data_IF_217924541698
#
_entry.id   IF_217924541698
#
_cell.length_a   1.000
_cell.length_b   1.000
_cell.length_c   1.000
_cell.angle_alpha   90.00
_cell.angle_beta   90.00
_cell.angle_gamma   90.00
#
_symmetry.space_group_name_H-M   'P 1'
#
loop_
_entity.id
_entity.type
_entity.pdbx_description
1 polymer ?
#
# COMPACT_ATOMS: atom_id res chain seq x y z
N UNK A 1 30.04 47.01 -19.15
CA UNK A 1 29.33 47.20 -21.02
C UNK A 1 30.83 46.82 -21.66
N UNK A 2 30.15 46.10 -22.49
CA UNK A 2 31.19 45.70 -24.18
C UNK A 2 32.72 45.31 -23.73
N UNK A 3 32.55 44.09 -23.52
CA UNK A 3 33.87 43.22 -24.58
C UNK A 3 33.30 41.54 -24.37
N UNK A 4 32.62 41.19 -24.99
CA UNK A 4 32.01 39.54 -25.23
C UNK A 4 31.30 39.50 -26.91
N UNK A 5 31.48 40.82 -27.57
CA UNK A 5 30.80 41.06 -28.91
C UNK A 5 31.34 41.06 -30.17
N UNK A 6 32.63 40.22 -30.28
CA UNK A 6 33.18 39.71 -31.82
C UNK A 6 34.42 38.68 -31.48
N UNK A 7 33.69 37.51 -31.66
CA UNK A 7 34.29 36.59 -31.96
C UNK A 7 32.89 35.52 -32.48
N UNK A 8 33.15 35.56 -33.44
CA UNK A 8 32.56 34.62 -34.54
C UNK A 8 31.53 34.31 -34.58
N UNK A 9 31.44 34.78 -35.89
CA UNK A 9 29.41 34.85 -35.96
C UNK A 9 28.96 33.27 -36.79
N UNK A 10 30.16 32.44 -37.09
CA UNK A 10 30.07 31.11 -37.72
C UNK A 10 30.58 30.27 -37.15
N UNK A 11 30.12 29.64 -35.59
CA UNK A 11 30.00 28.22 -35.70
C UNK A 11 28.83 28.21 -34.93
N UNK A 12 27.20 27.21 -35.38
CA UNK A 12 26.65 26.20 -35.42
C UNK A 12 26.85 26.00 -34.29
N UNK A 13 27.09 26.13 -33.13
CA UNK A 13 27.13 26.07 -31.73
C UNK A 13 26.03 24.95 -31.83
N UNK A 14 26.37 23.63 -32.53
CA UNK A 14 25.46 22.54 -32.36
C UNK A 14 25.99 21.70 -30.77
N UNK A 15 25.41 22.58 -29.86
CA UNK A 15 25.31 21.87 -28.79
C UNK A 15 25.42 20.18 -28.72
N UNK A 16 26.29 19.59 -27.93
CA UNK A 16 26.50 18.27 -28.07
C UNK A 16 25.87 17.90 -27.52
N UNK A 17 25.21 16.84 -28.82
CA UNK A 17 23.42 15.93 -28.45
C UNK A 17 23.41 15.71 -27.50
N UNK A 18 24.56 15.07 -26.05
CA UNK A 18 23.91 14.82 -24.97
C UNK A 18 23.83 15.94 -24.08
N UNK A 19 23.77 17.43 -24.31
CA UNK A 19 23.89 18.41 -23.41
C UNK A 19 21.99 18.75 -23.87
N UNK A 20 21.43 18.40 -25.23
CA UNK A 20 20.27 18.86 -25.43
C UNK A 20 19.47 17.92 -24.59
N UNK A 21 19.93 16.26 -24.47
CA UNK A 21 19.07 15.66 -24.19
C UNK A 21 18.99 15.18 -22.89
N UNK A 22 20.00 16.12 -21.78
CA UNK A 22 20.53 16.47 -20.69
C UNK A 22 19.51 17.64 -20.20
N UNK A 23 19.75 18.39 -20.92
CA UNK A 23 18.55 20.00 -20.87
C UNK A 23 16.69 19.53 -20.95
N UNK A 24 16.30 18.65 -21.95
CA UNK A 24 15.07 18.02 -21.78
C UNK A 24 14.76 17.82 -20.49
N UNK A 25 15.92 16.28 -20.45
CA UNK A 25 15.56 15.56 -18.97
C UNK A 25 15.12 16.56 -18.18
N UNK A 26 15.89 17.63 -17.90
CA UNK A 26 15.58 18.35 -16.59
C UNK A 26 14.25 18.98 -16.95
N UNK A 27 13.89 19.43 -18.18
CA UNK A 27 12.95 20.56 -18.91
C UNK A 27 11.63 19.44 -18.10
N UNK A 28 11.80 18.35 -18.65
CA UNK A 28 10.52 17.11 -18.58
C UNK A 28 10.72 16.95 -16.82
N UNK A 29 11.33 17.21 -15.85
CA UNK A 29 11.22 16.22 -14.26
C UNK A 29 10.49 17.87 -14.23
N UNK A 30 11.23 19.33 -14.71
CA UNK A 30 11.12 19.85 -14.08
C UNK A 30 9.21 20.18 -13.89
N UNK A 31 8.88 20.18 -15.68
CA UNK A 31 7.60 20.18 -15.67
C UNK A 31 6.64 19.08 -14.70
N UNK A 32 7.33 17.75 -15.33
CA UNK A 32 6.49 17.13 -14.06
C UNK A 32 5.94 17.73 -12.67
N UNK A 33 7.44 18.13 -12.06
CA UNK A 33 6.50 18.55 -10.34
C UNK A 33 6.16 19.85 -10.40
N UNK A 34 5.95 20.46 -11.48
CA UNK A 34 5.09 21.33 -11.25
C UNK A 34 3.51 21.12 -12.02
N UNK A 35 3.41 20.34 -12.39
CA UNK A 35 2.20 19.54 -12.86
C UNK A 35 1.48 19.18 -11.22
N UNK A 36 2.48 18.30 -10.45
CA UNK A 36 2.41 17.39 -9.28
C UNK A 36 2.07 18.68 -8.44
N UNK A 37 2.60 19.48 -8.35
CA UNK A 37 2.03 20.98 -7.61
C UNK A 37 0.58 21.54 -7.84
N UNK A 38 -0.01 21.74 -9.51
CA UNK A 38 -0.72 21.92 -9.83
C UNK A 38 -2.20 21.34 -9.90
N UNK A 39 -1.57 19.95 -9.48
CA UNK A 39 -2.91 19.07 -9.53
C UNK A 39 -3.20 19.17 -7.89
N UNK A 40 -2.16 19.10 -6.80
CA UNK A 40 -2.42 18.87 -5.63
C UNK A 40 -3.29 20.62 -5.27
N UNK A 41 -3.03 20.94 -5.77
CA UNK A 41 -3.37 22.68 -5.67
C UNK A 41 -4.80 22.70 -5.94
N UNK A 42 -5.19 22.16 -6.85
CA UNK A 42 -6.53 21.97 -7.65
C UNK A 42 -7.34 21.47 -6.93
N UNK A 43 -6.91 20.24 -6.63
CA UNK A 43 -7.58 19.03 -5.14
C UNK A 43 -7.71 19.74 -4.20
N UNK A 44 -6.89 20.39 -3.45
CA UNK A 44 -6.04 21.26 -2.38
C UNK A 44 -7.93 22.35 -2.27
N UNK A 45 -8.21 23.46 -3.11
CA UNK A 45 -9.41 24.08 -3.49
C UNK A 45 -10.71 23.91 -3.89
N UNK A 46 -10.68 23.11 -4.81
CA UNK A 46 -11.85 21.99 -5.06
C UNK A 46 -12.03 21.06 -4.39
N UNK A 47 -12.83 20.91 -3.08
CA UNK A 47 -13.51 20.23 -1.98
C UNK A 47 -14.50 18.56 -3.09
N UNK A 48 -14.76 19.39 -3.80
CA UNK A 48 -15.99 18.44 -4.30
C UNK A 48 -15.78 17.99 -5.91
N UNK A 49 -14.93 18.71 -6.47
CA UNK A 49 -14.21 17.25 -7.38
C UNK A 49 -14.10 15.86 -7.46
N UNK A 50 -14.09 15.48 -8.21
CA UNK A 50 -13.89 14.13 -8.47
C UNK A 50 -12.24 13.78 -8.84
N UNK A 51 -11.19 13.88 -7.96
CA UNK A 51 -10.14 13.95 -8.15
C UNK A 51 -9.32 12.37 -7.96
N UNK A 52 -8.48 11.98 -9.18
CA UNK A 52 -7.50 11.26 -8.63
C UNK A 52 -6.58 11.58 -7.77
N UNK A 53 -6.98 11.17 -6.47
CA UNK A 53 -6.13 11.44 -5.36
C UNK A 53 -4.54 10.61 -5.51
N UNK A 54 -4.92 9.00 -5.43
CA UNK A 54 -3.86 8.26 -5.95
C UNK A 54 -2.98 8.80 -6.89
N UNK A 55 -3.10 9.42 -8.08
CA UNK A 55 -1.89 10.55 -8.95
C UNK A 55 -1.29 11.57 -8.36
N UNK A 56 -2.55 11.79 -7.81
CA UNK A 56 -1.52 13.16 -6.98
C UNK A 56 -0.65 13.07 -5.87
N UNK A 57 -1.14 12.09 -4.72
CA UNK A 57 0.31 11.50 -3.93
C UNK A 57 1.37 10.62 -4.66
N UNK A 58 1.12 9.88 -6.01
CA UNK A 58 2.41 9.68 -6.53
C UNK A 58 3.06 10.59 -6.97
N UNK A 59 1.99 11.77 -7.46
CA UNK A 59 3.05 13.10 -8.11
C UNK A 59 4.07 13.94 -6.86
N UNK A 60 3.46 14.01 -5.58
CA UNK A 60 4.16 14.23 -4.48
C UNK A 60 5.01 13.57 -4.13
N UNK A 61 4.61 12.55 -4.06
CA UNK A 61 6.04 11.59 -3.13
C UNK A 61 7.01 10.92 -4.27
N UNK A 62 6.96 11.47 -5.37
CA UNK A 62 7.84 11.61 -6.32
C UNK A 62 8.89 12.99 -6.20
N UNK A 63 8.35 13.38 -5.96
CA UNK A 63 8.86 14.94 -5.60
C UNK A 63 9.29 14.94 -4.52
N UNK A 64 9.04 14.16 -3.76
CA UNK A 64 10.01 14.40 -2.63
C UNK A 64 10.76 13.16 -2.09
N UNK A 65 10.58 12.31 -3.04
CA UNK A 65 12.11 11.22 -3.34
C UNK A 65 13.10 12.19 -4.04
N UNK A 66 13.07 13.06 -4.97
CA UNK A 66 13.74 13.54 -5.58
C UNK A 66 14.14 14.71 -5.07
N UNK A 67 14.12 15.52 -4.09
CA UNK A 67 14.58 15.90 -3.29
C UNK A 67 15.50 15.60 -2.44
N UNK A 68 16.86 16.19 -2.19
CA UNK A 68 18.02 15.41 -1.57
C UNK A 68 17.47 16.19 -0.17
N UNK A 69 17.80 15.30 0.69
CA UNK A 69 17.30 15.49 2.57
C UNK A 69 18.66 16.53 2.87
N UNK A 70 19.83 16.55 2.43
CA UNK A 70 20.64 16.96 2.92
C UNK A 70 20.75 18.72 2.57
N UNK A 71 20.31 19.32 0.94
CA UNK A 71 20.87 20.32 1.26
C UNK A 71 19.17 21.62 0.75
N UNK A 72 18.05 20.66 0.67
CA UNK A 72 16.92 21.26 0.39
C UNK A 72 15.88 20.36 1.69
N UNK A 73 15.76 20.62 2.65
CA UNK A 73 15.01 20.20 3.77
C UNK A 73 13.99 20.65 4.19
N UNK A 74 13.82 21.74 3.96
CA UNK A 74 12.81 22.59 4.11
C UNK A 74 11.91 22.64 2.79
N UNK A 75 12.20 22.67 1.63
CA UNK A 75 11.60 21.82 0.86
C UNK A 75 10.83 20.35 0.67
N UNK A 76 11.73 19.80 1.17
CA UNK A 76 11.26 18.26 1.66
C UNK A 76 10.23 18.48 2.32
N UNK A 77 10.55 19.13 3.63
CA UNK A 77 9.09 19.59 4.89
C UNK A 77 7.97 20.11 4.10
N UNK A 78 7.33 20.93 2.94
CA UNK A 78 6.60 21.19 2.74
C UNK A 78 5.99 20.61 1.49
N UNK A 79 6.49 19.63 0.69
CA UNK A 79 5.86 18.80 -0.12
C UNK A 79 5.88 17.54 1.29
N UNK A 80 6.41 16.91 2.14
CA UNK A 80 6.13 16.20 2.58
C UNK A 80 4.12 16.76 3.87
N UNK A 81 4.46 18.02 4.07
CA UNK A 81 3.41 18.35 4.69
C UNK A 81 2.09 18.97 3.58
N UNK A 82 2.31 19.09 2.47
CA UNK A 82 1.61 19.41 1.25
C UNK A 82 0.79 17.28 1.18
N UNK A 83 1.56 16.74 1.55
CA UNK A 83 0.82 15.26 1.10
C UNK A 83 0.03 14.80 2.32
N UNK A 84 1.03 15.25 4.01
CA UNK A 84 0.31 15.15 5.19
C UNK A 84 -0.86 15.97 5.10
N UNK A 85 -1.35 17.21 4.69
CA UNK A 85 -2.41 17.64 4.53
C UNK A 85 -3.85 17.32 3.33
N UNK A 86 -2.90 16.69 2.16
CA UNK A 86 -4.29 15.87 1.53
C UNK A 86 -5.10 14.62 2.48
N UNK A 87 -3.89 13.71 2.83
CA UNK A 87 -4.26 13.09 3.92
C UNK A 87 -5.44 12.98 5.10
N UNK A 88 -5.20 14.00 5.91
CA UNK A 88 -6.29 14.44 6.76
C UNK A 88 -7.56 15.30 6.32
N UNK A 89 -7.59 15.49 5.07
CA UNK A 89 -8.88 15.73 4.71
C UNK A 89 -9.36 14.73 3.94
N UNK A 90 -8.70 13.29 3.71
CA UNK A 90 -9.39 12.34 3.67
C UNK A 90 -9.85 11.18 4.74
N UNK A 91 -9.02 11.61 6.19
CA UNK A 91 -9.24 10.98 7.03
C UNK A 91 -8.29 10.00 7.28
N UNK A 92 -7.48 9.85 6.30
CA UNK A 92 -6.31 9.02 5.80
C UNK A 92 -5.13 9.04 7.06
N UNK A 93 -6.08 8.52 8.44
CA UNK A 93 -4.58 8.99 9.98
C UNK A 93 -3.28 7.67 9.61
N UNK A 94 -3.21 7.25 9.19
CA UNK A 94 -2.12 6.11 8.66
C UNK A 94 -1.14 6.63 7.96
N UNK A 95 -1.49 7.38 6.81
CA UNK A 95 -0.68 7.81 5.53
C UNK A 95 -0.26 9.07 6.37
N UNK A 96 -1.25 10.27 6.66
CA UNK A 96 -0.84 11.26 7.95
C UNK A 96 -0.02 10.84 8.77
N UNK A 97 0.38 9.78 9.32
CA UNK A 97 1.36 9.17 10.15
C UNK A 97 2.53 8.99 9.85
N UNK A 98 2.47 7.94 8.18
CA UNK A 98 3.88 8.06 7.91
C UNK A 98 4.52 9.52 7.31
N UNK A 99 3.42 10.23 6.78
CA UNK A 99 4.36 11.74 6.52
C UNK A 99 5.04 12.05 7.23
N UNK A 100 4.66 12.50 8.67
CA UNK A 100 4.60 13.27 9.54
C UNK A 100 6.24 12.13 10.46
N UNK A 101 5.98 10.80 10.57
CA UNK A 101 7.62 10.07 10.89
C UNK A 101 8.80 10.46 9.62
N UNK A 102 8.67 10.52 8.50
CA UNK A 102 9.19 10.38 7.58
C UNK A 102 9.89 12.21 7.56
N UNK A 103 9.02 12.92 7.77
CA UNK A 103 9.47 14.38 8.02
C UNK A 103 10.41 14.63 9.43
N UNK A 104 10.13 13.77 10.26
CA UNK A 104 11.22 13.46 11.59
C UNK A 104 12.39 12.66 11.58
N UNK A 105 12.54 11.86 10.67
CA UNK A 105 13.83 10.76 10.32
C UNK A 105 14.26 11.77 8.91
N UNK A 106 13.69 12.86 7.96
CA UNK A 106 14.73 13.88 7.80
C UNK A 106 15.24 14.39 8.60
N UNK A 107 15.11 15.35 9.45
CA UNK A 107 15.30 16.38 10.36
C UNK A 107 16.36 15.51 10.54
N UNK A 108 16.43 14.15 11.24
CA UNK A 108 17.37 13.34 12.57
C UNK A 108 18.56 13.28 11.39
N UNK A 109 18.21 12.70 10.00
CA UNK A 109 19.25 12.70 9.28
C UNK A 109 20.19 13.51 9.22
N UNK A 110 19.77 14.68 8.75
CA UNK A 110 20.56 16.10 8.23
C UNK A 110 20.96 16.61 9.84
N UNK A 111 20.47 16.75 10.88
CA UNK A 111 21.38 16.78 12.29
C UNK A 111 22.30 16.19 12.86
N UNK A 112 22.64 15.04 11.87
CA UNK A 112 24.01 14.48 12.19
C UNK A 112 25.03 14.26 11.37
N UNK A 113 24.74 15.62 10.00
CA UNK A 113 25.51 15.47 8.60
C UNK A 113 26.54 16.78 8.62
N UNK A 114 26.07 17.68 9.84
CA UNK A 114 27.69 18.85 9.67
C UNK A 114 27.43 19.31 11.10
N UNK A 115 28.24 19.54 11.82
CA UNK A 115 28.87 21.14 12.89
C UNK A 115 28.05 20.16 14.37
N UNK A 116 28.75 19.63 14.93
CA UNK A 116 28.85 19.13 16.38
C UNK A 116 29.06 20.24 17.23
N UNK A 117 29.03 21.63 17.00
CA UNK A 117 29.52 22.97 17.05
C UNK A 117 28.46 23.33 17.87
N UNK A 118 27.26 23.43 18.04
CA UNK A 118 25.95 24.03 17.63
C UNK A 118 25.16 23.61 18.33
N UNK A 119 24.98 24.00 20.24
CA UNK A 119 24.46 22.88 20.95
C UNK A 119 22.78 23.58 21.20
N UNK A 120 22.30 24.35 21.00
CA UNK A 120 21.56 25.44 20.55
C UNK A 120 20.31 25.36 19.64
N UNK A 121 20.92 24.61 18.90
CA UNK A 121 20.70 24.31 17.40
C UNK A 121 20.03 22.86 17.50
N UNK A 122 21.01 21.37 18.30
CA UNK A 122 20.18 20.43 18.46
C UNK A 122 19.32 20.39 19.56
N UNK A 123 19.22 21.76 20.66
CA UNK A 123 18.20 21.88 21.32
C UNK A 123 16.96 22.15 21.26
N UNK A 124 16.97 23.02 20.12
CA UNK A 124 15.69 23.32 19.10
C UNK A 124 15.18 22.11 18.11
N UNK A 125 15.96 21.31 17.64
CA UNK A 125 15.56 20.72 16.89
C UNK A 125 15.39 18.99 17.26
N UNK A 126 15.31 18.80 18.73
CA UNK A 126 15.13 18.20 19.64
C UNK A 126 13.28 18.57 20.03
N UNK A 127 13.63 19.63 20.67
CA UNK A 127 12.14 20.63 20.80
C UNK A 127 11.14 20.03 19.52
N UNK A 128 11.78 20.24 18.64
CA UNK A 128 10.96 20.30 17.29
C UNK A 128 10.24 18.75 17.05
N UNK A 129 11.60 17.54 17.07
CA UNK A 129 10.80 16.41 16.69
C UNK A 129 10.10 15.71 17.86
N UNK A 130 10.42 16.14 19.23
CA UNK A 130 9.65 16.00 20.47
C UNK A 130 7.84 16.31 20.25
N UNK A 131 7.79 17.43 19.54
CA UNK A 131 6.47 18.26 19.44
C UNK A 131 6.15 17.33 18.30
N UNK A 132 6.76 16.95 17.05
CA UNK A 132 6.30 16.48 15.93
C UNK A 132 5.46 14.57 16.22
N UNK A 133 6.44 14.19 16.90
CA UNK A 133 6.29 12.44 17.74
C UNK A 133 4.85 12.83 18.46
N UNK A 134 4.63 13.81 18.81
CA UNK A 134 3.69 13.98 20.06
C UNK A 134 2.33 14.24 19.23
N UNK A 135 2.46 14.42 17.96
CA UNK A 135 1.16 14.93 16.92
C UNK A 135 1.14 13.76 16.08
N UNK A 136 2.49 13.22 15.84
CA UNK A 136 2.46 11.58 14.98
C UNK A 136 1.61 10.40 16.10
N UNK A 137 1.58 10.36 17.14
CA UNK A 137 0.84 9.25 18.16
C UNK A 137 -0.64 9.95 18.14
N UNK A 138 -0.81 10.96 18.09
CA UNK A 138 -2.78 11.28 17.95
C UNK A 138 -3.07 10.82 16.73
N UNK A 139 -2.23 10.80 15.75
CA UNK A 139 -2.73 10.13 14.19
C UNK A 139 -2.34 8.80 14.23
N UNK A 140 -1.40 8.20 14.97
CA UNK A 140 -1.54 6.39 15.34
C UNK A 140 -2.83 5.99 15.66
N UNK A 141 -2.82 6.82 17.28
CA UNK A 141 -4.40 6.81 18.20
C UNK A 141 -5.66 6.60 17.09
N UNK A 142 -5.67 8.18 15.91
CA UNK A 142 -6.89 7.88 15.33
C UNK A 142 -7.20 7.28 13.86
N UNK A 143 -6.11 6.63 13.79
CA UNK A 143 -5.71 5.09 12.70
C UNK A 143 -6.35 3.75 13.45
N UNK A 144 -6.37 4.05 14.55
CA UNK A 144 -6.09 2.93 15.42
C UNK A 144 -5.01 1.91 15.42
N UNK A 145 -3.62 2.40 15.06
CA UNK A 145 -2.54 1.66 14.83
C UNK A 145 -1.45 1.50 15.75
N UNK A 146 -2.15 0.60 16.79
CA UNK A 146 -1.61 0.10 18.01
C UNK A 146 0.08 0.11 18.08
N UNK A 147 0.54 -1.09 17.04
CA UNK A 147 1.59 -1.55 16.99
C UNK A 147 2.68 0.14 16.63
N UNK A 148 2.03 0.76 15.07
CA UNK A 148 3.03 2.06 15.39
C UNK A 148 2.79 3.21 16.33
N UNK A 149 1.62 3.39 17.17
CA UNK A 149 1.31 3.81 18.43
C UNK A 149 2.49 3.79 19.27
N UNK A 150 3.15 2.34 19.50
CA UNK A 150 3.91 1.67 20.57
C UNK A 150 5.17 2.54 20.00
N UNK A 151 5.61 2.19 19.05
CA UNK A 151 7.14 2.48 18.67
C UNK A 151 7.10 4.13 18.53
N UNK A 152 6.20 4.84 18.31
CA UNK A 152 6.28 6.37 18.15
C UNK A 152 6.61 6.32 19.96
N UNK A 153 5.48 6.11 20.61
CA UNK A 153 5.60 5.91 22.40
C UNK A 153 7.19 5.62 22.87
N UNK A 154 7.92 4.93 22.52
CA UNK A 154 9.31 4.67 22.72
C UNK A 154 10.22 5.19 22.23
N UNK A 155 10.28 5.37 20.84
CA UNK A 155 10.81 7.29 20.49
C UNK A 155 10.79 7.91 21.50
N UNK A 156 9.55 8.37 21.92
CA UNK A 156 9.18 10.05 22.65
C UNK A 156 9.90 9.70 23.97
N UNK A 157 9.82 8.45 24.74
CA UNK A 157 10.77 8.18 26.00
C UNK A 157 12.37 8.45 26.17
N UNK A 158 12.87 8.38 24.66
CA UNK A 158 14.53 8.56 24.68
C UNK A 158 14.17 9.69 24.72
N UNK A 159 13.41 10.71 23.71
CA UNK A 159 13.87 12.36 23.22
C UNK A 159 13.42 12.46 24.84
N UNK A 160 12.30 12.31 25.66
CA UNK A 160 11.97 13.27 26.99
C UNK A 160 13.21 12.57 28.34
N UNK A 161 13.43 11.71 27.89
CA UNK A 161 14.36 11.42 29.12
C UNK A 161 15.97 11.92 28.83
N UNK A 162 16.04 12.37 27.42
CA UNK A 162 17.59 13.39 27.51
C UNK A 162 17.34 14.90 27.83
N UNK A 163 16.08 15.53 27.26
CA UNK A 163 15.78 16.50 27.90
C UNK A 163 15.18 16.86 29.45
N UNK A 164 14.95 15.85 30.29
CA UNK A 164 14.61 15.83 32.06
C UNK A 164 12.98 16.21 31.89
N UNK A 165 12.46 16.02 30.92
CA UNK A 165 10.97 15.87 31.02
C UNK A 165 9.98 14.98 31.55
N UNK A 166 10.61 14.61 32.56
CA UNK A 166 9.65 13.71 33.51
C UNK A 166 8.57 13.70 34.02
N UNK A 167 7.96 14.79 33.85
CA UNK A 167 6.01 14.56 33.77
C UNK A 167 5.80 13.65 32.81
N UNK A 168 5.78 14.30 31.58
CA UNK A 168 5.69 13.62 29.84
C UNK A 168 5.88 12.36 29.83
N UNK A 169 7.56 12.29 30.60
CA UNK A 169 7.96 10.62 30.28
C UNK A 169 6.94 9.55 31.30
N UNK A 170 6.77 9.89 32.37
CA UNK A 170 5.74 9.33 33.14
C UNK A 170 4.10 9.14 32.69
N UNK A 171 3.81 9.86 32.02
CA UNK A 171 2.54 9.54 31.41
C UNK A 171 2.84 9.39 29.85
N UNK A 172 4.06 9.18 29.44
CA UNK A 172 3.94 7.95 28.34
C UNK A 172 4.29 6.52 28.61
N UNK A 173 4.61 6.44 30.27
CA UNK A 173 5.26 5.14 30.36
C UNK A 173 3.61 4.56 30.62
N UNK A 174 2.53 5.32 31.12
CA UNK A 174 1.30 4.75 31.44
C UNK A 174 0.35 4.94 29.91
N UNK A 175 0.90 5.32 29.05
CA UNK A 175 0.25 5.17 27.11
C UNK A 175 0.98 4.12 27.24
N UNK A 176 2.10 3.30 27.04
CA UNK A 176 2.60 2.40 26.77
C UNK A 176 2.40 1.15 27.36
N UNK A 177 1.60 1.34 28.88
CA UNK A 177 1.12 0.02 29.58
C UNK A 177 -0.46 -0.29 29.31
N UNK A 178 -1.48 1.18 28.64
CA UNK A 178 -2.48 0.80 28.13
C UNK A 178 -2.43 0.07 26.68
N UNK A 179 -1.24 0.46 25.90
CA UNK A 179 -1.20 -0.19 24.46
C UNK A 179 -0.76 -1.21 24.70
N UNK A 180 -0.01 -1.92 25.75
CA UNK A 180 0.81 -3.62 25.44
C UNK A 180 -0.58 -4.60 25.98
N UNK A 181 -1.26 -3.79 27.05
CA UNK A 181 -2.75 -4.19 27.47
C UNK A 181 -3.58 -4.37 26.22
N UNK A 182 -3.68 -3.77 25.79
CA UNK A 182 -4.80 -3.79 24.24
C UNK A 182 -4.37 -4.65 23.16
N UNK A 183 -2.68 -4.69 23.08
CA UNK A 183 -2.51 -5.72 22.13
C UNK A 183 -2.23 -7.10 22.57
N UNK A 184 -1.87 -7.39 23.96
CA UNK A 184 -2.13 -8.61 24.31
C UNK A 184 -3.68 -9.53 24.66
N UNK A 185 -4.65 -8.33 24.35
CA UNK A 185 -5.93 -8.84 24.13
C UNK A 185 -6.13 -9.31 22.61
N UNK A 186 -5.87 -8.57 21.70
CA UNK A 186 -5.79 -8.48 20.79
C UNK A 186 -5.35 -9.82 20.25
N UNK A 187 -4.03 -10.15 20.58
CA UNK A 187 -3.18 -11.37 20.18
C UNK A 187 -4.40 -12.54 21.21
N UNK A 188 -4.99 -12.32 22.37
CA UNK A 188 -5.67 -13.61 22.51
C UNK A 188 -6.86 -13.95 21.75
N UNK A 189 -7.61 -12.77 21.42
CA UNK A 189 -8.51 -12.63 20.64
C UNK A 189 -8.25 -13.26 18.87
N UNK A 190 -7.18 -12.82 18.53
CA UNK A 190 -6.79 -13.01 17.28
C UNK A 190 -6.47 -14.54 17.24
N UNK A 191 -5.78 -15.61 18.07
CA UNK A 191 -5.54 -16.76 18.13
C UNK A 191 -6.26 -17.88 16.84
N UNK A 192 -5.43 -17.25 15.71
CA UNK A 192 -5.13 -18.11 14.24
C UNK A 192 -5.56 -17.30 13.38
N UNK A 193 -6.59 -16.28 13.23
CA UNK A 193 -6.93 -15.70 12.36
C UNK A 193 -5.93 -14.46 11.94
N UNK A 194 -4.57 -15.33 11.34
CA UNK A 194 -3.60 -14.77 11.07
C UNK A 194 -3.33 -13.67 9.86
N UNK A 195 -4.75 -13.94 9.25
CA UNK A 195 -5.03 -12.74 8.05
C UNK A 195 -6.30 -11.57 8.08
N UNK A 196 -7.04 -11.44 8.99
CA UNK A 196 -7.36 -9.96 9.06
C UNK A 196 -6.70 -8.97 9.58
N UNK A 197 -6.08 -8.36 8.33
CA UNK A 197 -5.42 -7.19 8.20
C UNK A 197 -6.55 -6.22 8.48
N UNK A 198 -6.36 -5.31 9.10
CA UNK A 198 -6.91 -4.15 9.38
C UNK A 198 -7.75 -3.31 8.35
N UNK A 199 -6.92 -3.80 7.03
CA UNK A 199 -7.13 -2.98 5.67
C UNK A 199 -7.62 -3.94 4.86
N UNK A 200 -8.47 -3.68 3.68
CA UNK A 200 -8.94 -4.22 2.73
C UNK A 200 -8.02 -3.93 1.31
N UNK A 201 -7.32 -4.72 0.54
CA UNK A 201 -6.52 -4.63 -0.19
C UNK A 201 -6.93 -5.13 -1.87
N UNK A 202 -7.08 -4.18 -2.92
CA UNK A 202 -7.61 -4.57 -4.17
C UNK A 202 -6.31 -4.20 -5.28
N UNK A 203 -5.98 -5.43 -6.03
CA UNK A 203 -5.12 -5.14 -7.23
C UNK A 203 -6.10 -4.59 -8.14
N UNK A 204 -5.64 -3.46 -9.05
CA UNK A 204 -6.31 -2.32 -10.12
C UNK A 204 -5.29 -2.77 -11.18
N UNK A 205 -6.03 -2.98 -12.28
CA UNK A 205 -5.23 -3.13 -14.28
C UNK A 205 -6.11 -2.18 -14.78
N UNK A 206 -5.34 -1.87 -15.62
CA UNK A 206 -6.27 -1.08 -16.80
C UNK A 206 -5.96 -1.32 -18.00
N UNK A 207 -6.80 -1.20 -18.99
CA UNK A 207 -6.75 -1.51 -20.81
C UNK A 207 -7.64 -1.11 -21.42
N UNK A 208 -6.99 -0.57 -22.73
CA UNK A 208 -8.21 0.37 -23.72
C UNK A 208 -7.42 1.20 -24.16
N UNK A 209 -7.80 1.96 -25.36
CA UNK A 209 -6.71 2.91 -26.25
C UNK A 209 -7.19 4.45 -25.74
N UNK A 210 -7.99 4.53 -24.51
CA UNK A 210 -7.96 5.47 -23.70
C UNK A 210 -7.31 5.98 -22.68
N UNK A 211 -6.38 5.08 -22.29
CA UNK A 211 -5.80 5.37 -21.22
C UNK A 211 -4.33 4.91 -21.62
N UNK A 212 -3.49 6.05 -20.60
CA UNK A 212 -2.21 5.78 -21.28
C UNK A 212 -1.30 4.57 -21.47
N UNK A 213 -0.55 4.62 -22.71
CA UNK A 213 0.18 3.14 -22.81
C UNK A 213 0.44 2.44 -21.48
N UNK A 214 1.20 3.83 -20.91
CA UNK A 214 2.35 3.42 -19.84
C UNK A 214 1.30 3.21 -18.38
N UNK A 215 0.63 3.08 -18.30
CA UNK A 215 -0.47 2.88 -16.88
C UNK A 215 -1.19 1.27 -17.44
N UNK A 216 -1.50 1.15 -18.66
CA UNK A 216 -2.37 -0.07 -19.30
C UNK A 216 -1.23 -1.19 -18.99
N UNK A 217 0.26 -1.15 -19.23
CA UNK A 217 1.02 -2.11 -19.21
C UNK A 217 1.30 -2.54 -16.81
N UNK A 218 0.56 -1.65 -16.30
CA UNK A 218 1.00 -1.24 -14.75
C UNK A 218 -0.12 -1.92 -14.48
N UNK A 219 -0.02 -3.22 -12.94
CA UNK A 219 -0.86 -3.80 -11.91
C UNK A 219 -0.45 -2.62 -10.67
N UNK A 220 -1.46 -1.82 -10.11
CA UNK A 220 -1.27 -1.58 -8.63
C UNK A 220 -2.33 -2.11 -7.50
N UNK A 221 -1.87 -2.14 -6.53
CA UNK A 221 -2.48 -2.43 -5.09
C UNK A 221 -2.72 -1.41 -4.49
N UNK A 222 -4.21 -1.20 -4.20
CA UNK A 222 -4.65 -0.19 -3.57
C UNK A 222 -4.91 -0.99 -1.96
N UNK A 223 -5.06 0.12 -0.91
CA UNK A 223 -5.16 -0.04 0.26
C UNK A 223 -6.69 0.64 0.69
N UNK A 224 -7.44 -0.12 1.01
CA UNK A 224 -8.80 0.62 1.60
C UNK A 224 -8.83 0.22 3.33
N UNK A 225 -10.09 1.15 3.52
CA UNK A 225 -10.70 0.61 4.73
C UNK A 225 -11.51 -0.60 4.64
N UNK A 226 -11.38 -1.49 5.50
CA UNK A 226 -11.51 -2.82 6.07
C UNK A 226 -13.23 -3.39 5.50
N UNK A 227 -14.09 -2.08 5.87
CA UNK A 227 -15.52 -1.98 5.62
C UNK A 227 -15.81 -1.81 4.17
N UNK A 228 -15.32 -1.21 3.53
CA UNK A 228 -15.01 -1.05 1.95
C UNK A 228 -15.08 -2.16 1.36
N UNK A 229 -16.22 -2.17 0.05
CA UNK A 229 -16.76 -4.15 -0.67
C UNK A 229 -16.29 -3.51 -1.42
N UNK A 230 -15.81 -4.65 -2.11
CA UNK A 230 -15.05 -4.48 -3.75
C UNK A 230 -15.74 -3.92 -4.94
N UNK A 231 -17.42 -3.89 -4.53
CA UNK A 231 -18.70 -2.92 -5.13
C UNK A 231 -18.66 -1.54 -5.23
N UNK A 232 -18.69 -1.33 -4.37
CA UNK A 232 -18.07 0.27 -3.71
C UNK A 232 -17.00 0.70 -4.40
N UNK A 233 -15.73 -0.22 -3.70
CA UNK A 233 -14.53 0.34 -4.48
C UNK A 233 -14.48 0.60 -6.04
N UNK A 234 -15.24 -0.19 -6.53
CA UNK A 234 -15.52 -0.82 -8.21
C UNK A 234 -15.93 0.57 -8.94
N UNK A 235 -17.32 0.83 -8.14
CA UNK A 235 -17.85 2.53 -8.10
C UNK A 235 -17.01 3.28 -8.14
N UNK A 236 -16.39 3.69 -6.84
CA UNK A 236 -15.20 4.99 -7.08
C UNK A 236 -14.69 5.19 -7.94
N UNK A 237 -13.90 3.67 -8.52
CA UNK A 237 -12.91 3.56 -9.64
C UNK A 237 -13.33 4.18 -10.90
N UNK A 238 -14.63 3.82 -10.97
CA UNK A 238 -15.71 4.17 -12.18
C UNK A 238 -16.28 5.44 -12.35
N UNK A 239 -16.16 6.13 -11.57
CA UNK A 239 -16.76 7.80 -11.33
C UNK A 239 -15.18 8.36 -11.36
N UNK A 240 -14.06 7.44 -11.31
CA UNK A 240 -12.93 8.63 -10.57
C UNK A 240 -12.46 8.80 -12.33
N UNK A 241 -12.67 7.42 -13.22
CA UNK A 241 -12.24 7.33 -14.40
C UNK A 241 -13.07 7.81 -15.49
N UNK A 242 -14.51 8.23 -14.82
CA UNK A 242 -15.10 8.77 -16.29
C UNK A 242 -14.97 10.68 -15.86
N UNK A 243 -14.56 10.99 -14.88
CA UNK A 243 -14.20 12.38 -14.31
C UNK A 243 -12.81 12.60 -15.03
N UNK A 244 -11.44 11.63 -15.01
CA UNK A 244 -10.94 11.71 -15.78
C UNK A 244 -9.85 11.26 -17.17
N UNK A 245 -11.08 10.76 -17.58
CA UNK A 245 -11.02 10.48 -19.15
C UNK A 245 -12.84 10.99 -19.82
N UNK A 246 -12.91 12.13 -20.20
CA UNK A 246 -14.38 12.35 -20.41
C UNK A 246 -14.70 12.20 -22.21
N UNK A 247 -13.10 11.40 -22.50
CA UNK A 247 -13.50 11.30 -24.56
C UNK A 247 -13.82 9.60 -24.25
N UNK A 248 -14.26 8.92 -23.13
CA UNK A 248 -14.52 7.44 -22.83
C UNK A 248 -15.92 7.44 -22.85
N UNK A 249 -16.35 6.51 -23.74
CA UNK A 249 -17.70 6.46 -23.56
C UNK A 249 -18.23 5.57 -22.85
N UNK A 250 -17.04 4.38 -22.75
CA UNK A 250 -17.82 3.28 -21.76
C UNK A 250 -16.59 2.75 -20.79
N UNK A 251 -16.78 2.27 -19.28
CA UNK A 251 -15.93 1.52 -18.47
C UNK A 251 -16.70 -0.02 -18.19
N UNK A 252 -15.57 -0.92 -18.78
CA UNK A 252 -16.49 -2.52 -18.63
C UNK A 252 -14.94 -2.94 -17.62
N UNK A 253 -15.86 -3.50 -16.89
CA UNK A 253 -15.22 -4.58 -15.16
C UNK A 253 -15.37 -6.06 -16.26
N UNK A 254 -13.79 -6.74 -16.30
CA UNK A 254 -13.40 -7.42 -16.48
C UNK A 254 -13.06 -8.72 -15.74
N UNK A 255 -13.58 -9.67 -15.85
CA UNK A 255 -13.21 -10.66 -14.38
C UNK A 255 -11.81 -11.65 -15.11
N UNK A 256 -11.65 -11.99 -14.00
CA UNK A 256 -10.31 -12.13 -13.59
C UNK A 256 -9.79 -13.59 -14.60
N UNK A 257 -10.96 -14.86 -15.38
CA UNK A 257 -10.49 -15.19 -16.57
C UNK A 257 -10.41 -15.26 -17.84
N UNK A 258 -10.72 -13.95 -17.77
CA UNK A 258 -11.13 -13.12 -19.15
C UNK A 258 -9.63 -12.63 -19.73
N UNK A 259 -8.76 -12.80 -20.43
CA UNK A 259 -7.64 -11.89 -20.86
C UNK A 259 -8.27 -10.57 -21.05
N UNK A 260 -7.26 -9.28 -20.20
CA UNK A 260 -7.29 -8.04 -20.41
C UNK A 260 -6.89 -7.28 -21.68
N UNK A 261 -8.10 -7.82 -22.74
CA UNK A 261 -7.23 -6.99 -23.91
C UNK A 261 -8.17 -6.18 -24.53
N UNK A 262 -7.99 -5.25 -24.85
CA UNK A 262 -8.47 -3.59 -25.23
C UNK A 262 -7.86 -2.45 -26.21
N UNK A 263 -6.43 -2.81 -26.49
CA UNK A 263 -5.78 -1.83 -27.24
C UNK A 263 -6.22 -1.95 -28.46
N UNK A 264 -6.56 -2.78 -29.58
CA UNK A 264 -6.99 -2.61 -30.87
C UNK A 264 -8.28 -2.46 -31.29
N UNK A 265 -9.18 -3.37 -30.80
CA UNK A 265 -10.56 -3.54 -30.86
C UNK A 265 -11.68 -2.67 -30.80
N UNK A 266 -11.23 -1.11 -29.50
CA UNK A 266 -12.55 -0.61 -28.74
C UNK A 266 -11.51 0.44 -28.34
N UNK A 267 -10.93 1.79 -29.21
CA UNK A 267 -10.40 2.73 -28.47
C UNK A 267 -11.23 3.73 -27.86
N UNK A 268 -12.58 3.64 -27.30
CA UNK A 268 -13.16 4.44 -26.66
C UNK A 268 -13.65 3.97 -25.32
N UNK A 269 -13.30 2.51 -25.08
CA UNK A 269 -13.70 1.98 -23.96
C UNK A 269 -12.43 1.74 -22.71
N UNK A 270 -12.75 1.80 -21.37
CA UNK A 270 -11.39 1.43 -20.61
C UNK A 270 -11.87 -0.01 -19.96
N UNK A 271 -11.49 -1.05 -19.94
CA UNK A 271 -11.36 -2.13 -19.19
C UNK A 271 -10.99 -2.18 -17.95
N UNK A 272 -11.51 -1.96 -17.07
CA UNK A 272 -11.12 -2.21 -15.59
C UNK A 272 -10.87 -3.33 -15.07
N UNK A 273 -10.02 -3.80 -14.21
CA UNK A 273 -10.00 -5.35 -13.79
C UNK A 273 -9.60 -5.16 -11.71
N UNK A 274 -10.43 -5.76 -10.92
CA UNK A 274 -10.07 -5.00 -9.73
C UNK A 274 -10.26 -6.53 -9.16
N UNK A 275 -9.42 -6.81 -8.48
CA UNK A 275 -9.38 -8.22 -7.81
C UNK A 275 -8.93 -8.14 -6.46
N UNK A 276 -9.75 -8.68 -5.32
CA UNK A 276 -9.44 -8.43 -4.13
C UNK A 276 -8.23 -9.29 -3.28
N UNK A 277 -7.59 -8.88 -3.35
CA UNK A 277 -5.67 -9.60 -2.37
C UNK A 277 -5.98 -9.68 -1.18
N UNK A 278 -5.11 -10.62 -0.72
CA UNK A 278 -4.77 -10.35 0.71
C UNK A 278 -3.25 -10.58 1.14
N UNK A 279 -2.95 -10.03 2.15
CA UNK A 279 -0.98 -10.18 2.52
C UNK A 279 -0.94 -11.70 2.47
N UNK A 280 0.62 -11.86 2.03
CA UNK A 280 0.68 -13.13 2.02
C UNK A 280 1.35 -13.55 3.46
N UNK A 281 1.18 -14.48 3.91
CA UNK A 281 1.77 -14.93 5.00
C UNK A 281 3.15 -14.72 5.12
N UNK A 282 3.86 -15.04 6.38
CA UNK A 282 4.95 -15.56 6.42
C UNK A 282 5.67 -16.67 6.33
N UNK A 283 4.69 -17.74 6.31
CA UNK A 283 4.88 -19.09 5.94
C UNK A 283 4.56 -19.05 4.74
N UNK A 284 3.82 -18.25 3.60
CA UNK A 284 3.87 -18.59 2.53
C UNK A 284 5.12 -18.06 1.37
N UNK A 285 5.49 -16.40 1.80
CA UNK A 285 6.85 -15.88 1.78
C UNK A 285 8.08 -16.87 1.71
N UNK A 286 7.90 -17.14 3.06
CA UNK A 286 9.12 -18.14 2.90
C UNK A 286 9.01 -19.60 2.28
N UNK A 287 7.57 -20.05 1.92
CA UNK A 287 8.46 -20.97 0.86
C UNK A 287 8.39 -20.41 -0.79
N UNK A 288 7.81 -19.48 -1.27
CA UNK A 288 8.05 -18.63 -2.14
C UNK A 288 9.91 -18.48 -2.14
N UNK A 289 10.80 -18.12 -1.38
CA UNK A 289 11.84 -17.69 -1.37
C UNK A 289 12.93 -19.23 -1.82
N UNK A 290 12.07 -20.44 -1.14
CA UNK A 290 12.56 -21.67 -1.10
C UNK A 290 12.83 -22.12 -2.94
N UNK A 291 11.02 -21.88 -3.36
CA UNK A 291 11.00 -22.55 -4.74
C UNK A 291 11.45 -21.75 -5.65
N UNK A 292 11.70 -20.25 -5.10
CA UNK A 292 11.31 -19.33 -6.49
C UNK A 292 12.67 -18.20 -6.07
N UNK A 293 13.82 -17.90 -6.94
CA UNK A 293 14.95 -17.42 -6.72
C UNK A 293 14.70 -16.22 -7.05
N UNK A 294 13.96 -15.68 -8.09
CA UNK A 294 13.55 -14.54 -8.06
C UNK A 294 12.81 -13.40 -7.06
N UNK A 295 12.38 -14.41 -6.00
CA UNK A 295 11.57 -13.80 -4.99
C UNK A 295 12.60 -13.42 -3.37
N UNK A 296 13.91 -13.44 -3.12
CA UNK A 296 14.97 -13.13 -2.28
C UNK A 296 14.28 -11.99 -1.47
N UNK A 297 14.65 -10.88 -2.70
CA UNK A 297 14.20 -9.67 -2.11
C UNK A 297 12.94 -9.13 -1.58
N UNK A 298 11.93 -10.19 -1.79
CA UNK A 298 10.37 -10.08 -1.74
C UNK A 298 10.32 -9.87 -0.12
N UNK A 299 10.10 -8.69 0.31
CA UNK A 299 10.12 -7.74 1.79
C UNK A 299 8.32 -7.73 2.24
N UNK A 300 7.61 -7.49 1.28
CA UNK A 300 6.40 -7.22 1.43
C UNK A 300 5.42 -8.47 0.16
N UNK A 301 4.59 -8.84 -0.27
CA UNK A 301 3.89 -9.47 -0.82
C UNK A 301 2.01 -10.07 -0.43
N UNK A 302 1.33 -9.65 -1.79
CA UNK A 302 0.40 -10.04 -1.60
C UNK A 302 0.06 -11.14 -2.26
N UNK A 303 -1.68 -11.88 -2.13
CA UNK A 303 -1.64 -12.76 -2.81
C UNK A 303 -2.94 -13.15 -3.41
N UNK A 304 -3.71 -13.38 -4.61
CA UNK A 304 -4.93 -13.93 -4.33
C UNK A 304 -4.83 -14.91 -5.44
N UNK A 305 -6.43 -16.05 -5.45
CA UNK A 305 -6.00 -17.13 -6.29
C UNK A 305 -6.94 -17.49 -7.23
N UNK A 306 -7.19 -17.56 -8.71
CA UNK A 306 -8.09 -17.95 -9.59
C UNK A 306 -8.19 -19.68 -9.42
N UNK A 307 -9.40 -19.68 -9.86
CA UNK A 307 -9.40 -21.47 -9.88
C UNK A 307 -9.65 -21.73 -11.32
N UNK A 308 -9.54 -22.68 -11.75
CA UNK A 308 -9.32 -23.06 -13.44
C UNK A 308 -9.38 -24.37 -13.89
N UNK A 309 -9.98 -24.79 -14.99
CA UNK A 309 -9.62 -26.60 -15.12
C UNK A 309 -9.36 -26.49 -16.78
N UNK A 310 -8.14 -27.87 -16.41
CA UNK A 310 -7.56 -27.40 -18.04
C UNK A 310 -8.59 -27.95 -18.50
N UNK A 311 -8.64 -27.26 -20.02
CA UNK A 311 -9.08 -28.11 -21.42
C UNK A 311 -11.02 -27.14 -21.26
N UNK A 312 -11.09 -26.67 -19.98
CA UNK A 312 -12.73 -26.23 -20.39
C UNK A 312 -12.30 -24.46 -20.55
N UNK A 313 -13.37 -24.27 -20.48
CA UNK A 313 -14.00 -22.46 -20.60
C UNK A 313 -14.49 -22.31 -19.19
N UNK A 314 -14.68 -22.90 -18.43
CA UNK A 314 -15.36 -23.00 -16.77
C UNK A 314 -14.49 -23.07 -15.77
N UNK A 315 -14.64 -21.95 -15.52
CA UNK A 315 -13.31 -21.32 -14.33
C UNK A 315 -13.68 -22.74 -12.99
N UNK A 316 -14.46 -23.05 -12.93
CA UNK A 316 -15.19 -24.14 -11.67
C UNK A 316 -15.32 -25.67 -12.34
N UNK A 317 -14.92 -26.55 -11.96
CA UNK A 317 -15.57 -28.12 -12.54
C UNK A 317 -15.45 -28.89 -11.20
N UNK A 318 -15.06 -30.27 -11.65
CA UNK A 318 -14.72 -31.12 -10.03
C UNK A 318 -13.56 -31.14 -9.68
N UNK A 319 -14.00 -31.21 -8.24
CA UNK A 319 -13.09 -31.31 -7.65
C UNK A 319 -11.61 -32.24 -7.83
N UNK A 320 -11.65 -33.61 -8.78
CA UNK A 320 -10.44 -33.79 -9.68
C UNK A 320 -10.20 -33.39 -10.39
N UNK A 321 -10.81 -31.85 -11.12
CA UNK A 321 -10.34 -31.27 -12.17
C UNK A 321 -9.58 -30.06 -11.87
N UNK A 322 -10.37 -29.58 -10.64
CA UNK A 322 -10.01 -28.25 -10.15
C UNK A 322 -8.69 -27.71 -10.08
N UNK A 323 -8.20 -27.36 -10.53
CA UNK A 323 -7.01 -26.06 -10.48
C UNK A 323 -7.10 -25.08 -9.58
N UNK A 324 -5.96 -24.53 -9.40
CA UNK A 324 -6.18 -23.15 -8.80
C UNK A 324 -4.89 -22.38 -9.20
N UNK A 325 -4.59 -21.06 -9.90
CA UNK A 325 -3.60 -20.28 -10.09
C UNK A 325 -3.70 -19.49 -8.82
N UNK A 326 -2.43 -19.34 -7.93
CA UNK A 326 -2.09 -18.33 -6.81
C UNK A 326 -1.05 -17.44 -7.54
N UNK A 327 -1.07 -15.95 -7.43
CA UNK A 327 -0.65 -14.78 -8.15
C UNK A 327 0.17 -14.19 -6.84
N UNK A 328 1.12 -14.10 -6.69
CA UNK A 328 1.89 -13.18 -6.11
C UNK A 328 2.49 -12.05 -6.16
N UNK A 329 2.28 -11.13 -5.78
CA UNK A 329 2.38 -9.38 -6.30
C UNK A 329 3.43 -8.51 -5.46
N UNK A 330 4.43 -8.22 -5.47
CA UNK A 330 5.34 -7.52 -4.82
C UNK A 330 4.90 -5.91 -4.57
N UNK A 331 5.21 -5.32 -3.98
CA UNK A 331 5.25 -4.16 -3.39
C UNK A 331 6.54 -3.46 -3.06
N UNK A 332 6.96 -2.20 -2.85
CA UNK A 332 8.56 -1.57 -2.73
C UNK A 332 8.20 -1.17 -1.18
N UNK A 333 7.12 -1.04 -0.52
CA UNK A 333 6.55 -0.72 0.51
C UNK A 333 5.74 -1.34 1.35
N UNK A 334 5.64 -1.61 2.59
CA UNK A 334 4.68 -2.26 3.27
C UNK A 334 3.50 -0.97 3.24
N UNK A 335 2.50 -1.26 3.61
CA UNK A 335 1.21 -0.40 4.00
C UNK A 335 0.85 -0.64 5.40
N UNK A 336 0.41 0.35 6.51
CA UNK A 336 0.12 1.43 5.49
C UNK A 336 1.81 2.43 5.42
N UNK A 337 1.37 3.12 4.11
CA UNK A 337 2.43 3.94 4.19
C UNK A 337 2.33 5.73 3.64
N UNK A 338 3.21 6.03 2.71
CA UNK A 338 2.88 7.63 2.44
C UNK A 338 1.89 7.71 1.19
N UNK A 339 1.33 6.85 0.45
CA UNK A 339 0.74 6.19 -0.33
C UNK A 339 -0.27 5.48 -0.36
N UNK A 340 -1.69 5.36 -0.54
CA UNK A 340 -2.93 4.83 -0.89
C UNK A 340 -3.21 3.88 -1.80
N UNK A 341 -1.39 3.95 -2.58
CA UNK A 341 -1.29 3.15 -3.91
C UNK A 341 -0.13 2.54 -3.79
N UNK A 342 0.41 1.45 -4.42
CA UNK A 342 1.47 0.98 -5.08
C UNK A 342 1.48 0.59 -6.52
N UNK A 343 2.41 0.46 -7.14
CA UNK A 343 2.81 0.15 -8.30
C UNK A 343 3.30 -1.26 -7.84
N UNK A 344 2.97 -2.72 -8.80
CA UNK A 344 3.84 -3.74 -8.66
C UNK A 344 4.85 -3.45 -8.81
N UNK A 345 5.73 -3.99 -8.38
CA UNK A 345 7.16 -4.37 -8.94
C UNK A 345 7.34 -5.79 -9.73
N UNK A 346 6.88 -6.65 -9.18
CA UNK A 346 7.54 -8.21 -9.63
C UNK A 346 5.69 -9.26 -9.26
N UNK A 347 5.78 -9.57 -9.99
CA UNK A 347 4.79 -11.12 -10.31
C UNK A 347 5.15 -12.18 -10.25
N UNK A 348 4.68 -13.01 -9.80
CA UNK A 348 5.11 -14.59 -9.65
C UNK A 348 3.84 -15.37 -9.29
N UNK A 349 3.29 -16.52 -10.20
CA UNK A 349 2.03 -17.51 -10.52
C UNK A 349 2.90 -18.62 -9.53
N UNK A 350 1.78 -19.31 -8.92
CA UNK A 350 2.22 -20.87 -8.34
C UNK A 350 0.50 -21.25 -9.08
N UNK A 351 0.68 -22.62 -9.84
CA UNK A 351 0.06 -23.68 -9.71
C UNK A 351 -0.45 -24.97 -8.88
N UNK A 352 -1.42 -24.94 -8.52
CA UNK A 352 -1.47 -25.85 -7.68
C UNK A 352 -2.39 -26.82 -8.29
N UNK A 353 -2.26 -28.10 -8.11
CA UNK A 353 -2.97 -29.25 -8.62
C UNK A 353 -3.98 -29.64 -7.65
N UNK A 354 -5.19 -30.38 -8.48
CA UNK A 354 -6.25 -30.86 -7.56
C UNK A 354 -5.93 -31.55 -6.33
N UNK A 355 -5.38 -32.30 -5.81
CA UNK A 355 -4.64 -32.81 -4.68
C UNK A 355 -4.36 -31.82 -3.64
N UNK A 356 -3.08 -31.02 -4.16
CA UNK A 356 -2.49 -29.99 -3.43
C UNK A 356 -3.96 -28.68 -2.85
N UNK A 357 -4.30 -28.47 -3.87
CA UNK A 357 -5.91 -27.88 -3.37
C UNK A 357 -6.88 -28.49 -2.32
N UNK A 358 -7.00 -29.53 -2.70
CA UNK A 358 -8.12 -30.28 -1.12
C UNK A 358 -6.73 -30.31 0.00
N UNK A 359 -5.53 -30.90 -0.26
CA UNK A 359 -4.52 -30.33 1.16
C UNK A 359 -5.46 -29.52 1.43
N UNK A 360 -4.79 -28.07 0.59
CA UNK A 360 -4.45 -26.67 1.17
C UNK A 360 -5.88 -26.67 1.57
N UNK A 361 -6.89 -27.06 1.22
CA UNK A 361 -8.83 -26.63 2.05
C UNK A 361 -9.19 -27.81 3.42
N UNK A 362 -8.49 -28.95 3.16
CA UNK A 362 -8.52 -29.48 4.47
C UNK A 362 -7.33 -29.01 5.52
N UNK A 363 -6.29 -28.64 5.23
CA UNK A 363 -5.59 -27.83 6.35
C UNK A 363 -6.50 -26.48 6.96
N UNK A 364 -6.79 -25.78 6.12
CA UNK A 364 -7.25 -24.41 6.16
C UNK A 364 -8.57 -24.87 6.95
N UNK A 365 -9.41 -25.85 6.87
CA UNK A 365 -10.48 -26.36 8.05
C UNK A 365 -10.06 -26.48 8.91
N UNK A 366 -9.31 -27.40 9.31
CA UNK A 366 -8.82 -28.42 10.26
C UNK A 366 -8.16 -27.33 11.36
N UNK A 367 -6.83 -25.86 10.61
CA UNK A 367 -6.84 -24.94 11.54
C UNK A 367 -8.27 -24.21 12.01
N UNK A 368 -9.04 -23.87 11.32
CA UNK A 368 -10.34 -23.00 11.56
C UNK A 368 -10.85 -24.11 12.79
N UNK A 369 -11.27 -25.15 12.82
CA UNK A 369 -11.57 -25.71 13.85
C UNK A 369 -10.50 -26.24 15.29
N UNK A 370 -9.48 -26.19 15.07
CA UNK A 370 -8.18 -25.83 16.00
C UNK A 370 -8.65 -24.57 17.10
N UNK A 371 -8.68 -24.02 15.83
CA UNK A 371 -8.46 -22.29 16.76
C UNK A 371 -10.00 -21.90 17.47
N UNK A 372 -11.05 -23.07 17.08
CA UNK A 372 -12.11 -22.41 18.10
C UNK A 372 -12.36 -23.72 19.28
N UNK A 373 -11.91 -24.70 19.08
CA UNK A 373 -11.79 -25.57 20.23
C UNK A 373 -10.53 -24.96 21.45
N UNK A 374 -9.65 -24.35 20.57
CA UNK A 374 -8.29 -23.39 21.79
C UNK A 374 -9.23 -22.33 22.09
N UNK A 375 -10.19 -21.78 21.56
CA UNK A 375 -10.60 -20.19 22.40
C UNK A 375 -11.68 -21.32 23.64
N UNK A 376 -12.17 -22.82 23.63
CA UNK A 376 -12.97 -23.10 24.40
C UNK A 376 -12.05 -23.30 25.75
N UNK A 377 -10.43 -23.07 25.95
CA UNK A 377 -9.53 -23.95 26.79
C UNK A 377 -9.63 -21.73 27.11
N UNK A 378 -9.96 -21.26 27.19
CA UNK A 378 -9.97 -19.62 27.56
C UNK A 378 -11.52 -19.40 27.66
N UNK A 379 -12.48 -19.91 27.62
CA UNK A 379 -13.64 -19.73 27.55
C UNK A 379 -14.16 -18.60 26.90
N UNK A 380 -14.08 -18.46 25.50
CA UNK A 380 -14.58 -17.29 24.83
C UNK A 380 -14.69 -17.75 23.47
N UNK A 381 -15.36 -19.19 23.36
CA UNK A 381 -16.03 -19.62 22.32
C UNK A 381 -17.43 -19.11 21.92
N UNK A 382 -17.22 -19.04 20.90
CA UNK A 382 -18.69 -18.29 20.07
C UNK A 382 -19.03 -19.96 19.63
N UNK A 383 -19.55 -20.15 20.23
CA UNK A 383 -21.03 -21.62 19.99
C UNK A 383 -21.30 -21.23 18.27
N UNK A 384 -21.83 -19.96 17.50
CA UNK A 384 -22.61 -20.14 16.54
C UNK A 384 -21.38 -20.11 15.35
N UNK A 385 -20.20 -19.46 15.78
CA UNK A 385 -18.83 -19.66 14.73
C UNK A 385 -18.34 -21.20 14.52
N UNK A 386 -18.29 -22.06 16.12
CA UNK A 386 -18.32 -23.06 15.71
C UNK A 386 -19.25 -24.08 15.24
N UNK A 387 -20.85 -24.00 15.74
CA UNK A 387 -21.56 -24.90 14.47
C UNK A 387 -21.85 -24.34 13.80
N UNK A 388 -20.96 -23.25 13.39
CA UNK A 388 -20.96 -23.21 11.34
C UNK A 388 -20.10 -23.86 11.15
N UNK A 389 -18.71 -23.83 11.31
CA UNK A 389 -17.47 -24.55 11.02
C UNK A 389 -17.75 -26.34 11.14
N UNK A 390 -18.14 -26.98 12.18
CA UNK A 390 -18.51 -27.89 12.28
C UNK A 390 -19.50 -28.73 11.19
N UNK A 391 -21.13 -27.89 11.13
CA UNK A 391 -22.02 -28.09 10.49
C UNK A 391 -21.41 -28.28 8.78
N UNK A 392 -20.98 -27.13 8.28
CA UNK A 392 -20.12 -27.40 6.90
C UNK A 392 -19.30 -28.24 7.47
N UNK A 393 -19.03 -28.61 7.67
CA UNK A 393 -17.34 -29.68 7.96
C UNK A 393 -17.85 -30.95 7.93
N UNK A 394 -19.16 -31.29 8.78
CA UNK A 394 -19.43 -32.77 8.44
C UNK A 394 -21.03 -33.19 8.05
N UNK A 395 -21.94 -32.03 7.57
CA UNK A 395 -22.78 -32.11 7.36
C UNK A 395 -23.33 -30.60 5.85
N UNK A 396 -22.57 -31.21 5.13
CA UNK A 396 -22.12 -30.82 3.57
C UNK A 396 -23.24 -30.81 2.88
N UNK A 397 -24.48 -30.14 2.63
CA UNK A 397 -25.79 -30.49 1.57
C UNK A 397 -25.44 -29.62 0.63
N UNK A 398 -24.49 -28.28 0.80
CA UNK A 398 -24.59 -27.94 -0.77
C UNK A 398 -23.22 -27.92 -1.57
N UNK A 399 -22.07 -28.17 -1.13
CA UNK A 399 -21.19 -28.32 -1.60
C UNK A 399 -20.14 -29.80 -1.05
N UNK A 400 -20.04 -30.38 -2.39
CA UNK A 400 -19.68 -32.08 -1.93
C UNK A 400 -19.30 -32.43 -0.98
N UNK A 401 -18.36 -31.88 -0.20
CA UNK A 401 -17.64 -32.09 0.84
C UNK A 401 -16.24 -32.87 1.32
N UNK A 402 -15.92 -33.40 2.21
CA UNK A 402 -14.68 -34.20 2.25
C UNK A 402 -14.63 -35.37 1.42
N UNK A 403 -16.00 -36.39 1.49
CA UNK A 403 -16.15 -37.43 0.55
C UNK A 403 -16.00 -37.26 -0.71
N UNK A 404 -16.03 -36.07 -1.07
CA UNK A 404 -15.36 -35.60 -3.09
C UNK A 404 -14.19 -35.63 -2.76
N UNK A 405 -13.36 -35.24 -1.94
CA UNK A 405 -11.84 -35.36 -1.71
C UNK A 405 -10.71 -36.64 -1.61
N UNK A 406 -11.48 -37.61 -1.17
CA UNK A 406 -11.32 -38.97 -1.11
C UNK A 406 -11.55 -40.14 -1.44
N UNK A 407 -12.29 -39.72 -2.55
CA UNK A 407 -12.66 -40.72 -4.36
C UNK A 407 -11.61 -40.03 -5.47
#
# INVERSE_FOLDING_TARGET
>A
MRAFATISRDKFLSFPSSFHVQYMELLNDLTSKVHAYERWRSAFEDSSGVHDFEEIEEGIDRVVQDISPHWLLEEKLVWLNALLRLHLRRESFAEALCCKVAAVECVQRTGLGDDSSNILYLGRVQQWIIRELFIARVYAARADWIEKELSICELLLGCLKQQRRFKEYQEMLRCIDVLIGRLAERQESNGVQQNSSTFAFYRVRYAGGCVPALISTDEFIYKRSKFVSLGEFVGEMKAMLRAKYPQCERIDVVPEPKPLTGGDSNPHVIFLRVTTVVEALAIDLSRLKTTQPRSFNWRVAFKFAVPFTHGSSTSYGKTAEQMKRITFLSVERTFPCRLNRQRVRLRLEEIRCPIENSIDDIQKRCALLRAEIDKENVGKTDLKTLTLVLKGSVDTHVHGGIPEDAT
#
